data_IF_563867303936
#
_entry.id   IF_563867303936
#
_cell.length_a   1.000
_cell.length_b   1.000
_cell.length_c   1.000
_cell.angle_alpha   90.00
_cell.angle_beta   90.00
_cell.angle_gamma   90.00
#
_symmetry.space_group_name_H-M   'P 1'
#
loop_
_entity.id
_entity.type
_entity.pdbx_description
1 polymer ?
#
# COMPACT_ATOMS: atom_id res chain seq x y z
N UNK A 1 26.84 25.60 15.38
CA UNK A 1 27.30 23.86 14.96
C UNK A 1 25.81 23.27 14.68
N UNK A 2 25.56 22.82 13.58
CA UNK A 2 24.00 21.80 13.66
C UNK A 2 23.82 20.61 14.12
N UNK A 3 23.09 20.44 14.65
CA UNK A 3 22.51 19.41 15.60
C UNK A 3 22.54 17.82 14.83
N UNK A 4 22.96 17.10 14.70
CA UNK A 4 23.34 15.54 13.70
C UNK A 4 22.74 14.56 14.68
N UNK A 5 21.63 14.07 14.21
CA UNK A 5 21.62 12.59 14.73
C UNK A 5 22.58 12.09 14.98
N UNK A 6 22.19 10.90 16.36
CA UNK A 6 23.67 10.14 16.19
C UNK A 6 23.58 8.75 15.21
N UNK A 7 22.38 8.35 14.76
CA UNK A 7 21.76 7.33 14.79
C UNK A 7 21.35 7.48 13.12
N UNK A 8 22.04 6.57 11.95
CA UNK A 8 21.50 7.17 10.98
C UNK A 8 21.53 5.67 9.98
N UNK A 9 20.46 4.78 10.44
CA UNK A 9 19.94 3.75 9.52
C UNK A 9 19.51 3.73 8.22
N UNK A 10 20.18 3.12 7.05
CA UNK A 10 19.56 3.07 5.97
C UNK A 10 17.98 2.77 6.19
N UNK A 11 16.97 3.50 5.68
CA UNK A 11 15.38 3.21 5.79
C UNK A 11 15.14 2.35 4.58
N UNK A 12 15.13 1.22 4.14
CA UNK A 12 14.73 0.38 3.27
C UNK A 12 12.86 0.65 3.12
N UNK A 13 12.26 1.53 2.09
CA UNK A 13 10.67 1.07 1.85
C UNK A 13 10.55 0.14 1.13
N UNK A 14 10.09 -0.75 1.42
CA UNK A 14 9.31 -2.51 1.06
C UNK A 14 8.54 -2.14 -0.35
N UNK A 15 7.80 -1.24 -0.23
CA UNK A 15 6.90 -0.40 -1.16
C UNK A 15 6.41 1.34 -0.94
N UNK A 16 6.62 1.62 -2.07
CA UNK A 16 6.83 3.35 -1.93
C UNK A 16 4.97 3.64 -2.60
N UNK A 17 4.45 2.91 -3.33
CA UNK A 17 3.31 3.23 -4.26
C UNK A 17 2.15 2.86 -2.87
N UNK A 18 1.32 3.37 -2.51
CA UNK A 18 0.18 3.73 -2.10
C UNK A 18 -0.80 2.35 -2.54
N UNK A 19 -1.23 2.06 -1.20
CA UNK A 19 -2.48 0.89 -1.79
C UNK A 19 -3.54 1.78 -2.16
N UNK A 20 -4.41 2.02 -3.23
CA UNK A 20 -5.83 2.72 -3.49
C UNK A 20 -6.45 1.95 -3.60
N UNK A 21 -7.44 2.46 -3.41
CA UNK A 21 -8.91 1.37 -3.57
C UNK A 21 -9.42 1.21 -4.76
N UNK A 22 -9.79 -0.29 -5.32
CA UNK A 22 -10.23 -0.13 -6.61
C UNK A 22 -11.36 0.14 -7.40
N UNK A 23 -11.06 0.55 -8.64
CA UNK A 23 -11.62 1.71 -9.33
C UNK A 23 -12.26 3.00 -8.91
N UNK A 24 -10.92 3.73 -8.01
CA UNK A 24 -11.13 4.92 -7.48
C UNK A 24 -10.23 5.46 -8.62
N UNK A 25 -9.52 5.42 -9.74
CA UNK A 25 -9.50 5.63 -11.19
C UNK A 25 -10.65 5.80 -12.25
N UNK A 26 -11.38 5.27 -11.69
CA UNK A 26 -12.44 5.62 -12.97
C UNK A 26 -13.88 6.36 -11.99
N UNK A 27 -13.92 6.19 -10.77
CA UNK A 27 -15.05 7.04 -10.80
C UNK A 27 -14.54 8.19 -9.30
N UNK A 28 -14.76 9.45 -9.69
CA UNK A 28 -14.62 10.81 -8.88
C UNK A 28 -15.30 10.36 -7.54
N UNK A 29 -16.76 9.62 -7.37
CA UNK A 29 -17.32 9.41 -5.89
C UNK A 29 -16.39 8.53 -4.93
N UNK A 30 -15.80 7.95 -5.81
CA UNK A 30 -14.61 6.70 -5.00
C UNK A 30 -13.52 7.23 -4.41
N UNK A 31 -13.12 7.77 -3.28
CA UNK A 31 -11.59 8.35 -3.06
C UNK A 31 -11.22 6.92 -3.20
N UNK A 32 -9.91 7.22 -2.98
CA UNK A 32 -8.49 6.83 -3.08
C UNK A 32 -7.96 5.67 -1.94
N UNK A 33 -8.56 5.99 -0.91
CA UNK A 33 -8.38 5.06 0.48
C UNK A 33 -8.88 3.66 0.61
N UNK A 34 -8.24 2.66 0.88
CA UNK A 34 -7.88 1.28 0.76
C UNK A 34 -9.30 1.08 1.31
N UNK A 35 -10.14 0.19 0.96
CA UNK A 35 -10.59 -0.21 1.43
C UNK A 35 -10.73 -2.19 0.65
N UNK A 36 -10.93 -2.88 1.89
CA UNK A 36 -10.95 -4.53 1.67
C UNK A 36 -12.28 -4.65 0.40
N UNK A 37 -12.03 -4.94 -0.97
CA UNK A 37 -13.03 -5.90 -1.76
C UNK A 37 -13.42 -6.99 -0.95
N UNK A 38 -15.14 -7.19 -0.95
CA UNK A 38 -16.20 -8.10 -0.87
C UNK A 38 -16.68 -8.92 -1.76
N UNK A 39 -16.56 -8.27 -2.89
CA UNK A 39 -17.70 -9.07 -3.67
C UNK A 39 -16.66 -10.32 -4.04
N UNK A 40 -17.89 -11.42 -4.64
CA UNK A 40 -17.74 -13.04 -4.77
C UNK A 40 -16.70 -12.84 -6.03
N UNK A 41 -16.73 -12.49 -6.61
CA UNK A 41 -16.04 -12.29 -8.22
C UNK A 41 -15.05 -11.32 -8.74
N UNK A 42 -14.87 -10.66 -7.65
CA UNK A 42 -14.07 -9.71 -7.69
C UNK A 42 -12.53 -10.25 -7.60
N UNK A 43 -11.93 -9.16 -9.16
CA UNK A 43 -10.42 -9.91 -9.02
C UNK A 43 -9.21 -9.37 -8.07
N UNK A 44 -9.51 -8.31 -7.50
CA UNK A 44 -8.63 -7.73 -6.71
C UNK A 44 -8.40 -9.11 -5.44
N UNK A 45 -9.62 -9.05 -4.57
CA UNK A 45 -9.70 -10.40 -4.19
C UNK A 45 -9.22 -11.57 -4.25
N UNK A 46 -9.67 -12.31 -5.43
CA UNK A 46 -9.31 -13.63 -6.36
C UNK A 46 -7.56 -13.19 -6.22
N UNK A 47 -6.64 -12.60 -6.23
CA UNK A 47 -5.69 -11.93 -6.35
C UNK A 47 -4.93 -12.22 -7.59
N UNK A 48 -5.98 -12.05 -8.78
CA UNK A 48 -4.97 -12.48 -10.56
C UNK A 48 -4.10 -11.54 -10.72
N UNK A 49 -3.18 -12.13 -11.21
CA UNK A 49 -2.01 -10.95 -12.01
C UNK A 49 -2.22 -10.36 -12.40
N UNK A 50 -1.50 -9.12 -12.28
CA UNK A 50 -1.59 -8.09 -13.32
C UNK A 50 -2.62 -6.61 -12.67
N UNK A 51 -3.43 -7.33 -11.03
CA UNK A 51 -3.93 -6.66 -9.90
C UNK A 51 -3.44 -5.50 -9.54
N UNK A 52 -4.19 -4.98 -8.51
CA UNK A 52 -3.78 -4.15 -7.67
C UNK A 52 -3.54 -4.90 -6.12
N UNK A 53 -2.06 -4.83 -5.52
CA UNK A 53 -1.91 -4.89 -4.40
C UNK A 53 -2.64 -5.11 -3.48
N UNK A 54 -2.85 -6.05 -2.41
CA UNK A 54 -3.79 -5.78 -1.13
C UNK A 54 -2.79 -5.46 -0.14
N UNK A 55 -2.90 -4.73 0.83
CA UNK A 55 -2.44 -4.53 2.07
C UNK A 55 -1.86 -5.74 2.90
N UNK A 56 -0.84 -6.16 3.34
CA UNK A 56 -0.66 -7.23 4.14
C UNK A 56 0.54 -6.81 5.20
N UNK A 57 0.64 -7.75 5.76
CA UNK A 57 2.08 -7.61 6.71
C UNK A 57 2.87 -7.86 6.71
N UNK A 58 3.53 -8.73 5.58
CA UNK A 58 4.43 -8.60 4.86
C UNK A 58 5.54 -7.23 4.18
N UNK A 59 4.05 -6.35 4.36
CA UNK A 59 5.13 -5.16 3.36
C UNK A 59 5.21 -4.13 4.48
N UNK A 60 5.33 -4.69 6.14
CA UNK A 60 5.75 -4.01 7.02
C UNK A 60 7.02 -3.47 7.04
N UNK A 61 7.57 -2.30 7.47
CA UNK A 61 9.02 -1.65 7.74
C UNK A 61 9.46 -2.27 8.69
N UNK A 62 11.09 -1.87 8.46
CA UNK A 62 11.34 -2.09 9.66
C UNK A 62 11.52 -1.81 11.02
N UNK A 63 11.30 -2.34 12.17
CA UNK A 63 11.17 -1.89 13.77
C UNK A 63 12.33 -0.69 13.95
N UNK A 64 13.37 -1.46 13.69
CA UNK A 64 14.71 -0.62 14.03
C UNK A 64 14.85 0.78 13.19
#
# INVERSE_FOLDING_TARGET
MAIRPVYRPTIVKKRTKRFIRHQSDRYDKLKRNWRKPRGIDNRVRRRFKGQYLMPNIGYGSNKK
#
